data_IF_162780428613
#
_entry.id   IF_162780428613
#
_cell.length_a   1.000
_cell.length_b   1.000
_cell.length_c   1.000
_cell.angle_alpha   90.00
_cell.angle_beta   90.00
_cell.angle_gamma   90.00
#
_symmetry.space_group_name_H-M   'P 1'
#
loop_
_entity.id
_entity.type
_entity.pdbx_description
1 polymer ?
#
# COMPACT_ATOMS: atom_id res chain seq x y z
N UNK A 1 -27.44 -36.22 44.23
CA UNK A 1 -27.05 -34.58 43.97
C UNK A 1 -26.38 -34.11 43.91
N UNK A 2 -25.80 -33.92 42.98
CA UNK A 2 -25.69 -34.02 41.23
C UNK A 2 -24.95 -33.74 40.53
N UNK A 3 -24.88 -34.79 39.87
CA UNK A 3 -23.50 -34.51 38.59
C UNK A 3 -24.37 -33.41 37.24
N UNK A 4 -23.87 -31.92 37.85
CA UNK A 4 -23.92 -31.28 36.84
C UNK A 4 -22.60 -31.59 36.06
N UNK A 5 -22.62 -31.34 34.48
CA UNK A 5 -21.85 -32.01 33.77
C UNK A 5 -20.55 -31.27 33.38
N UNK A 6 -19.41 -32.30 32.66
CA UNK A 6 -18.23 -31.71 32.05
C UNK A 6 -18.57 -30.05 31.29
N UNK A 7 -20.03 -29.90 30.42
CA UNK A 7 -20.15 -28.62 29.05
C UNK A 7 -20.59 -27.95 30.26
N UNK A 8 -20.92 -27.29 31.01
CA UNK A 8 -20.80 -26.54 31.48
C UNK A 8 -19.59 -25.57 31.82
N UNK A 9 -18.78 -26.30 32.61
CA UNK A 9 -17.83 -25.43 32.71
C UNK A 9 -16.54 -25.55 31.70
N UNK A 10 -16.86 -25.91 30.06
CA UNK A 10 -16.80 -25.52 28.55
C UNK A 10 -16.77 -24.75 28.68
N UNK A 11 -18.25 -24.35 28.64
CA UNK A 11 -18.63 -23.23 28.34
C UNK A 11 -18.76 -21.85 28.80
N UNK A 12 -18.44 -21.87 30.06
CA UNK A 12 -18.10 -21.02 30.94
C UNK A 12 -16.25 -20.29 30.96
N UNK A 13 -15.79 -21.36 30.36
CA UNK A 13 -13.60 -21.20 30.26
C UNK A 13 -14.18 -20.41 28.38
N UNK A 14 -14.98 -21.21 27.26
CA UNK A 14 -15.22 -20.41 26.01
C UNK A 14 -15.53 -19.26 26.09
N UNK A 15 -16.37 -18.66 27.06
CA UNK A 15 -16.82 -17.34 27.23
C UNK A 15 -16.05 -16.43 28.05
N UNK A 16 -15.09 -17.28 29.08
CA UNK A 16 -13.91 -15.98 29.52
C UNK A 16 -12.62 -15.79 27.99
N UNK A 17 -12.83 -16.59 27.66
CA UNK A 17 -11.54 -16.74 25.98
C UNK A 17 -12.20 -16.14 25.53
N UNK A 18 -13.47 -16.08 24.96
CA UNK A 18 -14.16 -15.10 23.84
C UNK A 18 -13.88 -13.93 24.55
N UNK A 19 -14.49 -13.23 25.68
CA UNK A 19 -14.59 -11.80 25.40
C UNK A 19 -13.05 -11.73 25.94
N UNK A 20 -11.91 -12.05 26.53
CA UNK A 20 -10.85 -11.73 26.49
C UNK A 20 -10.39 -11.50 25.62
N UNK A 21 -9.59 -13.07 24.29
CA UNK A 21 -9.54 -12.49 23.18
C UNK A 21 -10.26 -11.36 22.08
N UNK A 22 -10.94 -11.66 22.81
CA UNK A 22 -12.24 -10.20 21.72
C UNK A 22 -11.75 -8.81 22.01
N UNK A 23 -11.68 -8.53 23.06
CA UNK A 23 -10.72 -7.30 24.21
C UNK A 23 -9.69 -7.09 23.72
N UNK A 24 -8.78 -7.92 23.49
CA UNK A 24 -7.90 -8.09 23.37
C UNK A 24 -7.51 -7.50 21.20
N UNK A 25 -8.26 -8.18 20.59
CA UNK A 25 -8.43 -8.05 19.00
C UNK A 25 -8.80 -6.86 18.99
N UNK A 26 -9.74 -5.88 19.74
CA UNK A 26 -10.27 -4.55 19.54
C UNK A 26 -9.54 -3.90 19.81
N UNK A 27 -8.57 -4.18 21.15
CA UNK A 27 -7.45 -3.14 21.42
C UNK A 27 -6.32 -3.15 20.74
N UNK A 28 -5.92 -4.24 20.02
CA UNK A 28 -5.30 -4.10 18.72
C UNK A 28 -5.57 -3.45 17.58
N UNK A 29 -6.79 -2.74 17.44
CA UNK A 29 -7.68 -1.75 16.34
C UNK A 29 -7.17 -0.16 16.83
N UNK A 30 -8.32 -0.54 18.24
CA UNK A 30 -7.74 0.74 19.25
C UNK A 30 -8.15 0.55 20.72
N UNK A 31 -6.79 0.61 21.28
CA UNK A 31 -6.86 0.25 22.29
C UNK A 31 -7.20 1.27 23.49
N UNK A 32 -6.79 2.48 23.07
CA UNK A 32 -7.95 3.60 24.04
C UNK A 32 -9.40 3.39 23.92
N UNK A 33 -9.89 3.58 22.74
CA UNK A 33 -11.48 3.53 22.59
C UNK A 33 -11.92 1.96 23.27
N UNK A 34 -11.34 1.00 23.19
CA UNK A 34 -11.56 -0.47 24.16
C UNK A 34 -11.99 0.02 24.76
N UNK A 35 -10.79 0.93 25.92
CA UNK A 35 -10.41 0.54 27.18
C UNK A 35 -11.80 1.48 27.39
N UNK A 36 -11.56 2.94 27.05
CA UNK A 36 -12.45 4.22 27.02
C UNK A 36 -14.01 3.85 26.74
N UNK A 37 -14.17 3.42 25.69
CA UNK A 37 -15.95 2.92 25.82
C UNK A 37 -16.42 1.59 26.92
N UNK A 38 -15.44 0.38 26.84
CA UNK A 38 -15.95 -0.35 27.69
C UNK A 38 -15.64 0.51 29.13
N UNK A 39 -15.03 1.16 29.95
CA UNK A 39 -14.89 2.07 30.97
C UNK A 39 -16.84 2.88 30.77
N UNK A 40 -16.75 3.74 29.89
CA UNK A 40 -17.93 4.28 30.17
C UNK A 40 -18.87 3.25 30.12
N UNK A 41 -19.51 2.31 29.57
CA UNK A 41 -20.48 1.36 29.83
C UNK A 41 -20.54 0.53 31.13
N UNK A 42 -19.11 0.28 31.93
CA UNK A 42 -19.42 -0.11 33.29
C UNK A 42 -19.36 1.35 33.95
N UNK A 43 -19.22 2.29 34.16
CA UNK A 43 -19.14 3.30 34.98
C UNK A 43 -20.75 3.87 34.64
N UNK A 44 -21.29 3.99 33.67
CA UNK A 44 -22.67 4.39 33.51
C UNK A 44 -23.70 3.06 33.58
N UNK A 45 -23.28 2.01 34.40
CA UNK A 45 -24.01 0.96 34.02
C UNK A 45 -24.84 0.92 32.91
N UNK A 46 -24.77 0.69 31.83
CA UNK A 46 -25.43 0.39 30.58
C UNK A 46 -24.98 -1.15 30.25
N UNK A 47 -23.80 -1.89 31.23
CA UNK A 47 -23.99 -3.05 31.35
C UNK A 47 -23.96 -3.38 32.39
N UNK A 48 -24.24 -4.70 32.61
CA UNK A 48 -24.17 -5.37 34.03
C UNK A 48 -23.20 -6.51 33.75
N UNK A 49 -22.16 -6.23 34.46
CA UNK A 49 -20.49 -7.38 34.72
C UNK A 49 -21.54 -8.53 35.49
N UNK A 50 -21.40 -9.61 34.96
CA UNK A 50 -21.50 -11.16 35.52
C UNK A 50 -20.39 -11.38 36.72
N UNK A 51 -20.74 -12.19 37.86
CA UNK A 51 -19.20 -11.95 39.05
C UNK A 51 -18.11 -13.00 37.86
N UNK A 52 -18.26 -13.63 37.29
CA UNK A 52 -16.93 -14.07 36.77
C UNK A 52 -16.06 -12.94 35.70
N UNK A 53 -16.38 -11.77 35.17
CA UNK A 53 -15.86 -10.55 34.42
C UNK A 53 -15.68 -9.45 35.92
N UNK A 54 -16.48 -9.46 36.71
CA UNK A 54 -16.05 -8.34 37.96
C UNK A 54 -14.74 -7.47 38.03
N UNK A 55 -13.99 -8.37 37.67
CA UNK A 55 -12.54 -7.41 37.57
C UNK A 55 -11.99 -6.31 36.59
N UNK A 56 -12.88 -6.82 35.60
CA UNK A 56 -13.06 -5.36 34.46
C UNK A 56 -13.67 -4.16 34.86
N UNK A 57 -14.39 -4.24 36.36
CA UNK A 57 -14.79 -2.79 37.37
C UNK A 57 -13.98 -1.81 37.13
N UNK A 58 -13.05 -1.90 37.50
CA UNK A 58 -11.66 -1.17 37.25
C UNK A 58 -11.34 0.18 36.02
N UNK A 59 -12.38 -0.54 34.82
CA UNK A 59 -12.37 -0.07 33.48
C UNK A 59 -12.91 1.35 34.29
N UNK A 60 -14.11 0.98 34.78
CA UNK A 60 -14.96 2.05 35.59
C UNK A 60 -14.99 3.24 36.32
N UNK A 61 -13.51 3.18 36.29
CA UNK A 61 -12.98 4.45 37.30
C UNK A 61 -13.00 5.35 36.96
N UNK A 62 -13.59 6.87 37.08
CA UNK A 62 -13.42 8.00 36.27
C UNK A 62 -11.97 8.64 35.71
N UNK A 63 -10.75 8.03 36.88
CA UNK A 63 -9.47 8.05 35.96
C UNK A 63 -9.34 7.84 34.77
N UNK A 64 -9.80 6.33 34.72
CA UNK A 64 -8.99 5.45 33.76
C UNK A 64 -9.73 5.95 32.60
N UNK A 65 -11.10 5.89 32.64
CA UNK A 65 -11.78 6.85 31.56
C UNK A 65 -11.39 8.18 31.13
N UNK A 66 -11.18 8.68 31.81
CA UNK A 66 -10.32 10.10 31.38
C UNK A 66 -9.23 9.95 30.69
N UNK A 67 -8.28 9.49 31.22
CA UNK A 67 -7.07 9.01 30.22
C UNK A 67 -7.32 8.41 29.68
N UNK A 68 -8.19 7.40 28.99
CA UNK A 68 -8.15 6.38 28.15
C UNK A 68 -9.17 7.43 27.10
N UNK A 69 -10.05 8.63 27.20
CA UNK A 69 -10.76 9.38 26.85
C UNK A 69 -9.89 10.49 25.79
N UNK A 70 -8.52 10.79 26.82
CA UNK A 70 -7.64 11.86 26.25
C UNK A 70 -6.92 11.09 25.50
N UNK A 71 -6.35 9.81 25.70
CA UNK A 71 -5.47 9.63 24.69
C UNK A 71 -6.28 8.41 23.48
N UNK A 72 -7.52 8.79 23.26
CA UNK A 72 -8.55 8.34 22.14
C UNK A 72 -8.01 9.47 21.13
N UNK A 73 -8.93 10.38 21.84
CA UNK A 73 -8.62 11.84 21.04
C UNK A 73 -7.21 12.10 20.63
N UNK A 74 -5.96 12.05 21.11
CA UNK A 74 -4.89 12.10 20.60
C UNK A 74 -4.48 11.37 19.42
N UNK A 75 -5.09 9.48 19.44
CA UNK A 75 -5.35 8.81 18.54
C UNK A 75 -6.21 9.33 17.24
N UNK A 76 -7.27 9.62 17.93
CA UNK A 76 -8.20 10.09 17.22
C UNK A 76 -7.22 11.25 16.00
N UNK A 77 -7.01 12.31 16.36
CA UNK A 77 -6.48 13.29 16.01
C UNK A 77 -4.72 12.71 15.01
N UNK A 78 -4.01 12.19 15.62
CA UNK A 78 -3.25 11.43 15.45
C UNK A 78 -3.17 11.07 13.85
N UNK A 79 -4.00 9.93 13.74
CA UNK A 79 -4.42 8.89 12.60
C UNK A 79 -5.16 10.29 11.43
N UNK A 80 -5.60 11.27 11.72
CA UNK A 80 -5.71 12.36 10.50
C UNK A 80 -4.51 13.24 9.98
N UNK A 81 -3.48 12.81 11.05
CA UNK A 81 -2.14 14.24 10.23
C UNK A 81 -1.34 12.51 9.74
N UNK A 82 -0.80 12.93 8.10
CA UNK A 82 0.09 12.02 7.58
C UNK A 82 1.63 12.16 7.92
N UNK A 83 2.02 11.24 8.71
CA UNK A 83 3.58 11.17 9.06
C UNK A 83 3.29 10.67 10.60
N UNK A 84 2.56 11.59 11.14
CA UNK A 84 1.87 11.84 13.12
C UNK A 84 1.55 9.86 13.03
N UNK A 85 0.68 9.29 11.85
CA UNK A 85 -0.15 8.17 12.20
C UNK A 85 0.99 7.12 12.26
N UNK A 86 2.18 7.41 11.60
CA UNK A 86 3.05 5.82 11.27
C UNK A 86 3.76 6.45 12.44
N UNK A 87 4.38 7.18 13.58
CA UNK A 87 4.83 7.59 13.97
C UNK A 87 4.08 7.00 15.71
N UNK A 88 2.94 7.00 15.92
CA UNK A 88 1.97 7.04 16.50
C UNK A 88 1.65 5.39 16.74
N UNK A 89 1.39 4.77 15.39
CA UNK A 89 1.71 3.17 15.17
C UNK A 89 2.62 2.65 15.25
N UNK A 90 3.85 3.21 15.47
CA UNK A 90 4.88 2.58 15.50
C UNK A 90 5.67 2.30 17.00
N UNK A 91 5.60 3.54 17.49
CA UNK A 91 4.90 3.23 18.93
C UNK A 91 3.89 2.21 19.80
N UNK A 92 3.15 2.33 19.04
CA UNK A 92 1.84 1.34 19.68
C UNK A 92 2.25 0.08 18.84
N UNK A 93 2.87 -0.40 18.30
CA UNK A 93 3.16 -2.03 18.03
C UNK A 93 4.15 -2.45 19.34
N UNK A 94 4.04 -1.56 20.50
CA UNK A 94 4.59 -2.35 21.69
C UNK A 94 3.35 -2.22 22.86
N UNK A 95 2.57 -1.02 22.89
CA UNK A 95 1.58 -0.54 23.63
C UNK A 95 0.54 -1.53 23.83
N UNK A 96 0.11 -1.83 22.20
CA UNK A 96 -1.02 -2.46 22.27
C UNK A 96 -1.01 -4.23 22.47
N UNK A 97 -0.23 -4.95 22.04
CA UNK A 97 -0.18 -6.19 22.55
C UNK A 97 0.07 -6.29 24.16
N UNK A 98 0.73 -5.16 24.94
CA UNK A 98 1.11 -5.50 26.60
C UNK A 98 -0.71 -4.94 26.60
N UNK A 99 -1.69 -4.07 26.29
CA UNK A 99 -2.37 -3.07 26.39
C UNK A 99 -3.69 -4.56 26.87
N UNK A 100 -3.81 -5.33 25.44
CA UNK A 100 -4.66 -6.18 25.08
C UNK A 100 -4.72 -7.42 25.93
N UNK A 101 -3.23 -7.98 26.00
CA UNK A 101 -3.20 -8.67 27.16
C UNK A 101 -3.66 -8.45 28.58
N UNK A 102 -3.29 -7.25 29.14
CA UNK A 102 -3.82 -6.92 30.71
C UNK A 102 -5.19 -6.79 30.45
N UNK A 103 -5.93 -6.58 29.71
CA UNK A 103 -7.09 -6.34 29.29
C UNK A 103 -7.92 -8.07 29.51
N UNK A 104 -6.91 -8.80 28.96
CA UNK A 104 -7.61 -10.01 28.89
C UNK A 104 -7.21 -11.20 30.39
N UNK A 105 -6.68 -10.16 30.60
CA UNK A 105 -6.28 -10.68 31.87
C UNK A 105 -7.10 -10.29 33.20
N UNK A 106 -7.52 -9.08 32.80
CA UNK A 106 -8.88 -8.02 33.65
C UNK A 106 -10.15 -9.45 33.37
N UNK A 107 -10.30 -9.87 32.01
CA UNK A 107 -11.30 -10.93 32.07
C UNK A 107 -11.62 -11.87 32.74
N UNK A 108 -10.09 -12.56 33.53
CA UNK A 108 -10.07 -14.11 33.73
C UNK A 108 -10.38 -14.04 35.38
N UNK A 109 -10.21 -12.64 35.81
CA UNK A 109 -10.44 -12.44 37.20
C UNK A 109 -8.61 -12.73 37.99
N UNK A 110 -9.36 -14.20 38.53
CA UNK A 110 -7.99 -15.25 39.85
C UNK A 110 -7.63 -16.53 39.13
N UNK A 111 -7.43 -16.87 37.53
CA UNK A 111 -6.83 -17.80 37.10
C UNK A 111 -5.77 -18.37 38.05
N UNK A 112 -5.66 -19.71 37.75
CA UNK A 112 -4.35 -20.44 37.95
C UNK A 112 -2.57 -19.18 37.06
N UNK A 113 -1.92 -19.11 37.56
CA UNK A 113 -0.62 -18.50 37.02
C UNK A 113 -0.31 -19.13 35.74
N UNK A 114 -0.24 -20.39 35.36
CA UNK A 114 -0.05 -21.00 34.44
C UNK A 114 -0.79 -20.57 32.95
N UNK A 115 -2.48 -20.65 33.45
CA UNK A 115 -3.49 -20.22 32.48
C UNK A 115 -3.45 -18.67 32.27
N UNK A 116 -2.97 -17.58 33.11
CA UNK A 116 -2.70 -16.20 33.14
C UNK A 116 -1.53 -15.86 31.75
N UNK A 117 -0.84 -16.83 32.06
CA UNK A 117 0.35 -16.41 31.32
C UNK A 117 0.21 -16.89 29.85
N UNK A 118 -0.48 -18.33 29.42
CA UNK A 118 -1.40 -18.44 28.08
C UNK A 118 -2.06 -17.56 27.65
N UNK A 119 -2.74 -17.18 28.43
CA UNK A 119 -3.97 -15.77 27.80
C UNK A 119 -3.28 -14.54 27.46
N UNK A 120 -2.35 -14.14 28.48
CA UNK A 120 -1.62 -13.28 28.23
C UNK A 120 -0.63 -13.14 26.68
N UNK A 121 -0.13 -14.40 26.85
CA UNK A 121 0.12 -14.35 25.17
C UNK A 121 -0.21 -14.74 23.89
N UNK A 122 -0.94 -15.43 24.03
CA UNK A 122 -2.71 -15.61 23.70
C UNK A 122 -3.25 -14.14 22.99
N UNK A 123 -3.92 -13.03 23.65
CA UNK A 123 -4.62 -11.94 23.64
C UNK A 123 -3.17 -10.89 23.40
N UNK A 124 -1.76 -10.62 23.83
CA UNK A 124 -1.06 -9.84 23.29
C UNK A 124 -0.69 -10.55 21.90
N UNK A 125 -0.56 -11.55 21.15
CA UNK A 125 0.13 -12.17 20.20
C UNK A 125 -2.00 -11.43 19.03
N UNK A 126 -2.72 -11.62 19.79
CA UNK A 126 -3.98 -11.60 18.63
C UNK A 126 -4.56 -10.05 18.46
N UNK A 127 -4.24 -9.14 19.87
CA UNK A 127 -3.64 -7.66 19.69
C UNK A 127 -2.53 -6.98 18.36
N UNK A 128 -1.40 -7.65 18.40
CA UNK A 128 -0.48 -7.57 18.15
C UNK A 128 -0.76 -8.23 16.23
N UNK A 129 -1.73 -8.89 15.86
CA UNK A 129 -1.80 -9.36 14.23
C UNK A 129 -3.00 -8.73 14.50
N UNK A 130 -4.04 -8.15 15.12
CA UNK A 130 -5.04 -6.98 14.55
C UNK A 130 -4.39 -5.44 14.37
N UNK A 131 -3.00 -5.36 15.06
CA UNK A 131 -2.44 -3.97 15.03
C UNK A 131 -1.62 -4.09 13.69
N UNK A 132 -1.09 -5.12 12.96
CA UNK A 132 -0.84 -5.70 12.08
C UNK A 132 -1.55 -5.14 10.81
N UNK A 133 -2.75 -6.05 10.98
CA UNK A 133 -3.52 -6.11 10.07
C UNK A 133 -4.36 -4.63 9.85
N UNK A 134 -4.33 -3.39 10.52
CA UNK A 134 -4.52 -2.01 10.24
C UNK A 134 -3.17 -1.17 9.62
N UNK A 135 -1.97 -1.55 10.47
CA UNK A 135 -1.06 -1.29 9.24
C UNK A 135 -0.66 -1.32 8.05
N UNK A 136 -1.51 -2.93 7.75
CA UNK A 136 -1.13 -3.52 6.43
C UNK A 136 -2.52 -2.83 5.72
N UNK A 137 -3.52 -2.55 5.92
CA UNK A 137 -4.66 -2.03 5.34
C UNK A 137 -4.12 -0.32 4.94
N UNK A 138 -3.57 0.08 5.61
CA UNK A 138 -3.29 1.94 5.71
C UNK A 138 -1.89 1.39 4.41
N UNK A 139 -0.98 0.96 4.53
CA UNK A 139 0.29 0.74 3.27
C UNK A 139 -0.77 0.61 2.16
N UNK A 140 -1.58 -0.31 2.02
CA UNK A 140 -2.87 -0.69 0.76
C UNK A 140 -3.46 0.77 0.32
N UNK A 141 -4.21 1.67 1.15
CA UNK A 141 -4.76 2.63 1.02
C UNK A 141 -3.67 3.70 0.30
N UNK A 142 -2.53 3.93 0.95
CA UNK A 142 -1.08 4.65 0.73
C UNK A 142 -1.18 4.86 -0.80
N UNK A 143 -1.45 4.18 -1.68
CA UNK A 143 -1.56 4.09 -3.12
C UNK A 143 -1.97 5.09 -3.70
N UNK A 144 -3.11 6.15 -3.30
CA UNK A 144 -3.34 7.36 -3.97
C UNK A 144 -3.36 8.10 -2.59
N UNK A 145 -2.75 9.10 -2.08
CA UNK A 145 -2.92 9.89 -0.99
C UNK A 145 -3.93 10.74 -1.30
N UNK A 146 -5.21 10.55 -1.28
CA UNK A 146 -6.44 11.20 -0.99
C UNK A 146 -6.53 11.30 0.38
N UNK A 147 -6.78 12.51 1.32
CA UNK A 147 -7.03 13.08 2.53
C UNK A 147 -8.66 11.98 3.05
N UNK A 148 -9.64 12.09 2.06
CA UNK A 148 -10.54 11.17 2.46
C UNK A 148 -10.56 9.70 3.14
N UNK A 149 -9.66 9.11 2.02
CA UNK A 149 -9.54 7.60 1.88
C UNK A 149 -8.71 7.12 3.64
N UNK A 150 -7.82 8.42 3.89
CA UNK A 150 -7.16 7.72 5.52
C UNK A 150 -8.21 8.64 6.83
N UNK A 151 -9.39 9.67 6.41
CA UNK A 151 -10.46 9.55 7.28
C UNK A 151 -11.00 8.55 7.60
N UNK A 152 -11.72 8.17 6.05
CA UNK A 152 -12.75 7.10 5.56
C UNK A 152 -11.85 5.44 6.74
N UNK A 153 -11.05 5.17 6.53
CA UNK A 153 -10.37 4.02 6.78
C UNK A 153 -10.31 4.44 8.39
N UNK A 154 -9.98 5.11 9.32
CA UNK A 154 -10.17 5.63 10.92
C UNK A 154 -11.03 5.62 10.99
N UNK A 155 -12.81 6.04 10.40
CA UNK A 155 -13.52 6.31 11.30
C UNK A 155 -14.50 4.62 11.12
N UNK A 156 -14.14 3.67 10.04
CA UNK A 156 -13.95 2.60 10.21
C UNK A 156 -13.83 2.02 11.25
N UNK A 157 -12.36 2.09 11.28
CA UNK A 157 -11.44 1.02 12.71
C UNK A 157 -12.65 1.86 13.73
N UNK A 158 -12.94 2.88 14.44
CA UNK A 158 -13.60 3.38 14.79
C UNK A 158 -15.28 2.71 15.38
N UNK A 159 -15.70 2.83 14.00
CA UNK A 159 -16.67 2.14 14.25
C UNK A 159 -16.42 0.27 14.07
N UNK A 160 -16.01 -0.34 13.98
CA UNK A 160 -15.77 -1.55 13.89
C UNK A 160 -15.20 -2.19 15.23
N UNK A 161 -14.56 -1.06 15.74
CA UNK A 161 -14.55 -1.17 17.39
C UNK A 161 -15.51 -0.99 18.76
N UNK A 162 -16.31 -0.40 18.20
CA UNK A 162 -17.95 0.13 18.80
C UNK A 162 -18.78 -1.30 18.56
N UNK A 163 -18.44 -1.54 17.40
CA UNK A 163 -19.29 -2.94 16.51
C UNK A 163 -18.73 -4.00 17.33
N UNK A 164 -17.40 -4.10 17.53
CA UNK A 164 -16.82 -5.35 17.87
C UNK A 164 -17.58 -5.74 19.53
N UNK A 165 -17.35 -4.63 20.51
CA UNK A 165 -17.76 -4.32 21.36
C UNK A 165 -19.04 -4.73 22.01
N UNK A 166 -19.52 -4.07 21.12
CA UNK A 166 -21.29 -4.60 21.49
C UNK A 166 -21.30 -6.18 20.87
N UNK A 167 -20.73 -6.33 20.18
CA UNK A 167 -20.89 -8.24 19.42
C UNK A 167 -19.88 -8.40 21.04
N UNK A 168 -19.15 -8.72 21.11
CA UNK A 168 -18.75 -9.46 22.42
C UNK A 168 -19.13 -9.21 23.42
N UNK A 169 -20.45 -8.11 24.18
CA UNK A 169 -21.28 -8.04 24.78
C UNK A 169 -22.29 -9.14 24.43
N UNK A 170 -23.03 -9.16 23.36
CA UNK A 170 -24.47 -9.87 23.36
C UNK A 170 -24.03 -11.40 22.80
N UNK A 171 -22.90 -11.49 21.87
CA UNK A 171 -22.63 -13.22 21.46
C UNK A 171 -20.95 -12.83 21.34
N UNK A 172 -20.42 -13.37 22.64
CA UNK A 172 -19.09 -13.71 22.79
C UNK A 172 -18.86 -14.79 21.87
N UNK A 173 -19.02 -15.69 21.64
CA UNK A 173 -18.80 -16.90 20.86
C UNK A 173 -18.61 -16.58 19.30
N UNK A 174 -19.81 -15.77 19.08
CA UNK A 174 -19.87 -15.20 17.69
C UNK A 174 -18.60 -14.22 17.37
N UNK A 175 -18.30 -13.52 18.46
CA UNK A 175 -17.16 -12.27 18.24
C UNK A 175 -15.72 -13.05 18.15
N UNK A 176 -15.56 -14.16 18.82
CA UNK A 176 -14.66 -15.09 19.11
C UNK A 176 -14.29 -15.50 17.56
N UNK A 177 -15.61 -16.09 16.72
CA UNK A 177 -15.37 -17.24 15.89
C UNK A 177 -15.05 -16.07 14.50
N UNK A 178 -15.55 -14.69 14.72
CA UNK A 178 -15.07 -13.72 13.57
C UNK A 178 -13.61 -13.51 13.31
N UNK A 179 -13.42 -13.18 14.81
CA UNK A 179 -11.98 -12.98 15.46
C UNK A 179 -10.79 -13.72 14.76
N UNK A 180 -11.76 -15.01 14.73
CA UNK A 180 -10.41 -16.40 14.16
C UNK A 180 -9.87 -16.45 13.27
N UNK A 181 -11.42 -16.16 12.62
CA UNK A 181 -11.25 -16.00 10.97
C UNK A 181 -10.73 -14.58 10.32
N UNK A 182 -11.36 -13.88 10.46
CA UNK A 182 -9.88 -12.50 10.78
C UNK A 182 -8.83 -12.93 10.68
N UNK A 183 -7.96 -13.15 12.07
CA UNK A 183 -6.77 -13.77 11.93
C UNK A 183 -6.36 -14.61 10.80
N UNK A 184 -6.83 -15.86 10.43
CA UNK A 184 -7.03 -16.91 9.37
C UNK A 184 -7.07 -16.03 8.14
N UNK A 185 -7.81 -14.83 7.78
CA UNK A 185 -7.49 -14.06 6.64
C UNK A 185 -6.33 -13.56 6.67
N UNK A 186 -5.90 -12.91 7.87
CA UNK A 186 -4.66 -12.16 7.71
C UNK A 186 -3.41 -13.16 7.40
N UNK A 187 -3.00 -13.97 7.94
CA UNK A 187 -2.30 -14.93 7.68
C UNK A 187 -2.35 -15.41 5.94
N UNK A 188 -3.66 -15.96 5.46
CA UNK A 188 -3.84 -16.33 4.38
C UNK A 188 -3.38 -14.93 3.50
N UNK A 189 -3.60 -13.96 3.62
CA UNK A 189 -3.03 -12.69 2.64
C UNK A 189 -1.60 -12.18 2.99
N UNK A 190 -0.97 -12.44 4.13
CA UNK A 190 0.04 -12.12 4.67
C UNK A 190 1.76 -12.02 3.97
N UNK A 191 1.61 -13.77 3.06
CA UNK A 191 2.50 -13.60 2.27
C UNK A 191 2.32 -12.74 1.22
N UNK A 192 1.41 -12.41 0.74
CA UNK A 192 0.85 -11.22 -0.53
C UNK A 192 1.49 -9.63 -0.36
N UNK A 193 0.96 -9.48 1.05
CA UNK A 193 1.42 -8.28 1.72
C UNK A 193 2.70 -7.81 1.92
N UNK A 194 3.26 -8.74 2.29
CA UNK A 194 4.83 -9.00 2.88
C UNK A 194 5.95 -8.99 1.04
N UNK A 195 5.18 -9.76 0.44
CA UNK A 195 5.70 -9.68 -0.89
C UNK A 195 6.01 -7.99 -1.12
N UNK A 196 4.80 -7.80 -1.12
CA UNK A 196 4.76 -6.14 -1.89
C UNK A 196 5.40 -5.06 -1.14
N UNK A 197 5.22 -5.23 0.33
CA UNK A 197 5.97 -4.42 1.09
C UNK A 197 7.59 -4.57 0.89
N UNK A 198 8.37 -5.54 0.72
CA UNK A 198 9.87 -6.31 0.54
C UNK A 198 10.14 -5.57 -0.95
N UNK A 199 8.92 -5.57 -1.99
CA UNK A 199 9.25 -5.23 -3.31
C UNK A 199 9.26 -3.37 -3.11
N UNK A 200 8.34 -2.73 -2.60
CA UNK A 200 8.79 -1.55 -2.00
C UNK A 200 9.87 -0.50 -1.33
N UNK A 201 10.26 -1.50 0.08
CA UNK A 201 11.42 -0.96 0.60
C UNK A 201 12.28 -1.54 0.26
N UNK A 202 12.79 -2.01 -1.04
CA UNK A 202 13.66 -2.74 -1.15
C UNK A 202 14.18 -1.30 -2.72
N UNK A 203 13.18 -1.06 -3.48
CA UNK A 203 13.12 0.38 -4.58
C UNK A 203 13.48 1.20 -3.71
N UNK A 204 12.70 1.59 -2.71
CA UNK A 204 13.16 2.97 -2.42
C UNK A 204 14.39 2.93 -0.96
N UNK A 205 14.79 1.19 -0.80
CA UNK A 205 16.60 1.83 -0.53
C UNK A 205 18.07 1.59 -1.73
N UNK A 206 17.41 0.72 -2.65
CA UNK A 206 17.73 1.39 -3.98
C UNK A 206 18.06 2.61 -4.60
N UNK A 207 17.12 3.07 -4.26
CA UNK A 207 16.89 4.94 -4.31
C UNK A 207 17.65 5.65 -3.49
N UNK A 208 17.25 5.65 -2.72
CA UNK A 208 18.74 6.51 -1.41
C UNK A 208 20.06 6.07 -1.52
N UNK A 209 20.14 4.65 -2.04
CA UNK A 209 21.95 4.35 -2.26
C UNK A 209 22.42 4.30 -3.28
N UNK A 210 21.44 4.81 -4.17
CA UNK A 210 21.97 5.22 -5.84
C UNK A 210 22.87 6.02 -6.11
N UNK A 211 23.94 6.31 -7.58
CA UNK A 211 24.60 7.56 -7.78
C UNK A 211 23.69 8.75 -8.02
N UNK A 212 24.05 9.84 -7.87
CA UNK A 212 23.31 11.15 -7.85
C UNK A 212 23.38 11.16 -9.43
N UNK A 213 24.75 10.95 -9.84
CA UNK A 213 24.82 10.89 -11.29
C UNK A 213 24.08 9.97 -12.22
N UNK A 214 23.40 10.59 -13.23
CA UNK A 214 22.39 10.11 -14.06
C UNK A 214 22.55 9.92 -15.30
N UNK A 215 23.83 10.43 -15.86
CA UNK A 215 23.81 10.51 -17.31
C UNK A 215 25.03 9.25 -17.34
N UNK A 216 25.69 9.26 -16.43
CA UNK A 216 26.45 7.75 -16.70
C UNK A 216 26.05 6.89 -17.69
N UNK A 217 26.30 6.28 -18.63
CA UNK A 217 26.12 5.44 -20.17
C UNK A 217 26.19 4.17 -19.16
N UNK A 218 25.36 3.22 -18.57
CA UNK A 218 25.26 1.81 -17.87
C UNK A 218 25.86 0.31 -18.84
N UNK A 219 26.91 -0.01 -18.84
CA UNK A 219 26.99 -0.87 -19.11
C UNK A 219 25.83 -1.91 -18.79
N UNK A 220 25.57 -2.64 -19.87
CA UNK A 220 24.83 -4.07 -19.90
C UNK A 220 25.42 -5.12 -19.36
N UNK A 221 25.05 -5.45 -17.83
CA UNK A 221 25.59 -6.56 -17.39
C UNK A 221 25.27 -7.94 -17.59
N UNK A 222 26.15 -8.45 -18.25
CA UNK A 222 25.93 -9.94 -18.84
C UNK A 222 26.51 -11.29 -17.58
N UNK A 223 26.49 -10.43 -16.50
CA UNK A 223 26.73 -11.72 -15.47
C UNK A 223 25.49 -11.64 -14.84
N UNK A 224 24.65 -12.74 -14.35
CA UNK A 224 23.56 -13.65 -13.32
C UNK A 224 24.18 -13.91 -12.08
N UNK A 225 23.86 -13.20 -11.40
CA UNK A 225 23.67 -13.27 -9.90
C UNK A 225 23.66 -15.39 -9.80
N UNK A 226 24.87 -16.01 -8.84
CA UNK A 226 25.13 -17.56 -8.96
C UNK A 226 23.38 -18.19 -8.57
N UNK A 227 22.59 -17.65 -7.86
CA UNK A 227 21.02 -18.02 -7.39
C UNK A 227 20.13 -17.81 -8.28
N UNK A 228 20.31 -17.12 -9.86
CA UNK A 228 19.75 -17.35 -10.84
C UNK A 228 20.34 -17.94 -11.69
N UNK A 229 21.69 -17.63 -12.07
CA UNK A 229 22.72 -19.00 -12.71
C UNK A 229 22.05 -20.12 -12.52
N UNK A 230 21.90 -20.75 -11.42
CA UNK A 230 21.60 -22.09 -11.28
C UNK A 230 20.42 -22.26 -12.04
N UNK A 231 19.10 -21.65 -11.69
CA UNK A 231 17.93 -21.43 -12.87
C UNK A 231 17.89 -21.54 -14.14
N UNK A 232 18.63 -20.49 -14.77
CA UNK A 232 18.80 -19.99 -15.69
C UNK A 232 19.74 -20.98 -16.69
N UNK A 233 20.59 -21.98 -16.13
CA UNK A 233 21.34 -22.92 -16.78
C UNK A 233 20.56 -24.29 -16.54
N UNK A 234 19.30 -24.12 -15.89
CA UNK A 234 18.43 -25.33 -16.50
C UNK A 234 17.29 -25.63 -17.43
N UNK A 235 17.37 -24.40 -17.76
CA UNK A 235 16.53 -23.96 -19.11
C UNK A 235 17.04 -23.55 -20.38
N UNK A 236 18.86 -22.97 -19.87
CA UNK A 236 19.26 -22.84 -21.10
C UNK A 236 19.92 -24.31 -21.73
N UNK A 237 19.59 -25.30 -22.00
CA UNK A 237 20.75 -26.45 -22.35
C UNK A 237 21.02 -26.55 -23.60
N UNK A 238 20.61 -25.04 -24.27
CA UNK A 238 21.32 -25.23 -25.52
C UNK A 238 22.99 -24.46 -25.51
N UNK A 239 23.17 -24.29 -24.60
CA UNK A 239 24.07 -23.22 -23.80
C UNK A 239 24.24 -21.94 -24.34
N UNK A 240 23.03 -21.07 -25.01
CA UNK A 240 22.83 -20.01 -25.02
C UNK A 240 23.74 -18.59 -24.39
N UNK A 241 24.31 -18.18 -25.45
CA UNK A 241 24.85 -16.84 -24.46
C UNK A 241 24.00 -15.58 -24.56
N UNK A 242 24.97 -15.06 -23.19
CA UNK A 242 24.09 -14.12 -22.31
C UNK A 242 24.21 -12.59 -23.22
N UNK A 243 23.86 -11.84 -23.81
CA UNK A 243 23.34 -10.80 -24.10
C UNK A 243 24.01 -9.79 -23.29
N UNK A 244 22.65 -9.62 -22.24
CA UNK A 244 22.52 -9.19 -21.04
C UNK A 244 21.56 -9.64 -20.12
N UNK A 245 21.68 -9.54 -19.23
CA UNK A 245 20.83 -9.97 -17.88
C UNK A 245 20.60 -9.07 -16.27
N UNK A 246 19.33 -8.45 -16.32
CA UNK A 246 18.56 -7.25 -15.57
C UNK A 246 18.28 -7.90 -14.40
N UNK A 247 18.40 -7.17 -13.44
CA UNK A 247 17.88 -7.43 -12.04
C UNK A 247 16.53 -6.29 -12.17
N UNK A 248 15.37 -7.29 -11.78
CA UNK A 248 14.33 -6.65 -11.74
C UNK A 248 13.07 -7.42 -10.96
N UNK A 249 12.04 -6.80 -10.60
CA UNK A 249 10.97 -7.16 -10.10
C UNK A 249 9.72 -7.47 -10.98
N UNK A 250 8.36 -8.49 -10.82
CA UNK A 250 7.68 -8.51 -11.70
C UNK A 250 6.39 -7.86 -11.53
N UNK A 251 5.91 -6.97 -12.51
CA UNK A 251 4.92 -5.97 -12.07
C UNK A 251 3.45 -6.66 -12.76
N UNK A 252 2.29 -5.92 -12.78
CA UNK A 252 1.33 -6.71 -13.46
C UNK A 252 1.00 -7.39 -14.30
N UNK A 253 0.81 -9.08 -14.46
CA UNK A 253 1.77 -9.74 -15.65
C UNK A 253 0.26 -10.84 -16.04
N UNK A 254 0.31 -11.18 -17.22
CA UNK A 254 -0.82 -12.21 -17.53
C UNK A 254 -0.82 -13.64 -17.03
N UNK A 255 0.66 -13.61 -16.54
CA UNK A 255 0.88 -15.34 -16.56
C UNK A 255 2.20 -15.22 -14.76
N UNK A 256 2.13 -14.02 -14.69
CA UNK A 256 4.09 -13.90 -13.76
C UNK A 256 3.12 -13.27 -12.49
N UNK A 257 3.74 -13.61 -11.41
CA UNK A 257 2.50 -13.80 -9.58
C UNK A 257 3.39 -11.87 -9.63
N UNK A 258 2.64 -11.41 -8.74
CA UNK A 258 3.32 -9.81 -8.75
C UNK A 258 4.29 -9.73 -8.02
N UNK A 259 5.34 -8.98 -7.91
CA UNK A 259 6.31 -8.24 -7.00
C UNK A 259 7.44 -9.77 -6.46
N UNK A 260 8.00 -10.00 -8.10
CA UNK A 260 8.62 -11.78 -7.96
C UNK A 260 9.46 -10.83 -8.28
N UNK A 261 10.71 -10.76 -7.46
CA UNK A 261 12.02 -11.05 -7.52
C UNK A 261 12.53 -11.82 -8.50
N UNK A 262 13.44 -11.22 -9.44
CA UNK A 262 13.96 -12.03 -10.57
C UNK A 262 14.91 -11.15 -11.51
N UNK A 263 15.55 -12.11 -12.45
CA UNK A 263 16.32 -10.82 -13.43
C UNK A 263 15.55 -11.20 -15.29
N UNK A 264 15.45 -10.35 -15.62
CA UNK A 264 14.91 -10.34 -17.37
C UNK A 264 16.42 -10.65 -17.70
N UNK A 265 16.01 -11.82 -18.70
CA UNK A 265 17.89 -12.52 -19.08
C UNK A 265 17.39 -12.68 -20.85
N UNK A 266 18.35 -11.64 -21.43
CA UNK A 266 18.13 -12.05 -23.22
C UNK A 266 19.37 -12.35 -23.68
N UNK A 267 19.39 -13.39 -24.33
CA UNK A 267 20.74 -14.22 -25.28
C UNK A 267 20.66 -13.61 -26.55
N UNK A 268 21.95 -13.99 -27.39
CA UNK A 268 22.43 -13.92 -28.37
C UNK A 268 21.64 -14.48 -29.37
N UNK A 269 21.74 -15.80 -29.48
CA UNK A 269 21.13 -16.90 -30.30
C UNK A 269 19.09 -16.34 -30.57
N UNK A 270 18.69 -15.68 -29.53
CA UNK A 270 17.13 -15.54 -29.79
C UNK A 270 17.00 -14.27 -29.64
N UNK A 271 17.20 -13.13 -30.26
CA UNK A 271 17.14 -11.64 -29.87
C UNK A 271 15.71 -11.06 -29.61
N UNK A 272 14.42 -12.06 -30.31
CA UNK A 272 13.39 -11.74 -29.85
C UNK A 272 12.72 -12.49 -28.95
N UNK A 273 13.19 -13.06 -27.92
CA UNK A 273 12.86 -14.08 -27.06
C UNK A 273 13.39 -13.28 -25.57
N UNK A 274 13.13 -13.30 -24.76
CA UNK A 274 13.00 -12.95 -23.29
C UNK A 274 12.67 -13.58 -22.48
N UNK A 275 13.26 -13.84 -21.44
CA UNK A 275 13.75 -15.26 -20.20
C UNK A 275 13.56 -14.57 -19.25
N UNK A 276 12.24 -14.47 -18.50
CA UNK A 276 12.12 -13.85 -16.87
C UNK A 276 12.32 -14.96 -15.71
N UNK A 277 13.35 -14.64 -15.07
CA UNK A 277 14.03 -15.97 -14.37
C UNK A 277 14.23 -15.50 -12.92
N UNK A 278 13.41 -16.58 -12.06
CA UNK A 278 13.15 -16.20 -10.81
C UNK A 278 13.14 -17.19 -9.77
N UNK A 279 13.36 -17.10 -8.49
CA UNK A 279 12.71 -18.04 -7.64
C UNK A 279 11.39 -17.74 -6.82
N UNK A 280 10.05 -18.57 -6.56
CA UNK A 280 8.76 -18.50 -6.08
C UNK A 280 9.37 -19.74 -5.15
N UNK A 281 8.54 -19.20 -3.76
CA UNK A 281 8.49 -19.91 -2.27
C UNK A 281 10.05 -21.20 -2.45
N UNK A 282 11.28 -20.48 -3.08
CA UNK A 282 12.69 -21.51 -2.74
C UNK A 282 12.63 -22.48 -4.45
N UNK A 283 11.77 -22.66 -4.81
CA UNK A 283 11.16 -23.19 -6.04
C UNK A 283 11.68 -22.42 -7.54
N UNK A 284 12.82 -23.16 -8.45
CA UNK A 284 12.89 -22.41 -9.43
C UNK A 284 11.53 -21.85 -9.78
N UNK A 285 11.89 -20.71 -10.69
CA UNK A 285 10.61 -20.13 -12.22
C UNK A 285 11.20 -19.51 -12.96
N UNK A 286 10.93 -20.09 -14.28
CA UNK A 286 11.45 -19.36 -15.82
C UNK A 286 10.05 -18.96 -16.30
N UNK A 287 9.97 -17.86 -17.36
CA UNK A 287 9.08 -17.69 -18.15
C UNK A 287 9.81 -17.16 -19.13
N UNK A 288 9.23 -17.73 -20.62
CA UNK A 288 9.93 -17.25 -21.94
C UNK A 288 8.94 -16.49 -22.01
N UNK A 289 9.22 -14.88 -22.42
CA UNK A 289 8.07 -14.26 -23.47
C UNK A 289 9.04 -13.89 -24.59
N UNK A 290 7.80 -14.47 -25.92
CA UNK A 290 8.11 -13.94 -27.02
C UNK A 290 7.83 -12.50 -27.82
N UNK A 291 8.63 -11.70 -27.89
CA UNK A 291 8.39 -10.13 -28.19
C UNK A 291 7.58 -10.15 -29.80
N UNK A 292 7.50 -11.71 -30.13
CA UNK A 292 6.59 -11.35 -31.87
C UNK A 292 5.61 -10.83 -31.53
N UNK A 293 5.14 -9.41 -32.20
CA UNK A 293 4.10 -8.47 -32.65
C UNK A 293 3.96 -8.02 -30.98
N UNK A 294 4.59 -7.67 -29.90
CA UNK A 294 4.47 -6.99 -29.16
C UNK A 294 5.42 -5.56 -29.06
N UNK A 295 5.00 -4.16 -28.43
CA UNK A 295 5.32 -3.23 -28.41
C UNK A 295 5.88 -3.03 -26.87
N UNK A 296 7.49 -3.02 -26.70
CA UNK A 296 7.96 -2.58 -25.64
C UNK A 296 7.56 -0.62 -24.93
N UNK A 297 7.78 -0.64 -24.13
CA UNK A 297 7.07 1.07 -23.70
C UNK A 297 8.01 1.04 -22.12
N UNK A 298 8.61 2.08 -22.22
CA UNK A 298 8.98 2.38 -20.41
C UNK A 298 8.48 3.88 -20.10
N UNK A 299 7.68 3.44 -18.96
CA UNK A 299 7.26 4.04 -18.03
C UNK A 299 7.84 4.99 -16.79
N UNK A 300 8.45 5.56 -17.18
CA UNK A 300 9.40 6.42 -15.83
C UNK A 300 8.04 6.82 -14.72
N UNK A 301 8.03 6.41 -14.04
CA UNK A 301 7.28 7.44 -12.39
C UNK A 301 8.75 7.56 -11.13
N UNK A 302 8.29 8.35 -9.94
CA UNK A 302 9.23 8.72 -9.11
C UNK A 302 10.12 7.68 -8.31
N UNK A 303 9.35 6.55 -8.64
CA UNK A 303 10.31 5.53 -7.06
C UNK A 303 11.12 4.37 -8.28
N UNK A 304 10.54 4.27 -9.66
CA UNK A 304 10.48 3.38 -10.28
C UNK A 304 10.79 3.53 -11.74
N UNK A 305 11.48 2.72 -12.74
CA UNK A 305 11.33 2.35 -14.05
C UNK A 305 10.49 1.30 -14.81
N UNK A 306 9.61 1.26 -15.21
CA UNK A 306 8.37 0.37 -15.48
C UNK A 306 8.57 -0.07 -17.12
N UNK A 307 8.99 -1.48 -17.30
CA UNK A 307 8.77 -1.39 -18.83
C UNK A 307 7.84 -2.73 -19.11
N UNK A 308 7.23 -1.67 -19.89
CA UNK A 308 5.89 -2.85 -20.02
C UNK A 308 5.95 -3.49 -21.42
N UNK A 309 5.43 -4.35 -21.25
CA UNK A 309 5.34 -5.74 -23.19
C UNK A 309 4.02 -5.61 -23.17
N UNK A 310 3.46 -4.81 -24.27
CA UNK A 310 1.60 -4.90 -24.50
C UNK A 310 1.93 -5.55 -25.82
N UNK A 311 1.04 -6.32 -26.17
CA UNK A 311 0.86 -7.14 -27.75
C UNK A 311 0.20 -6.01 -29.11
N UNK A 312 0.24 -6.19 -29.77
CA UNK A 312 0.37 -4.98 -30.76
C UNK A 312 -1.23 -4.81 -31.19
N UNK A 313 -2.07 -5.89 -30.95
CA UNK A 313 -2.86 -6.40 -30.86
C UNK A 313 -3.62 -6.71 -29.49
N UNK A 314 -4.56 -5.71 -28.75
CA UNK A 314 -4.88 -5.82 -26.94
C UNK A 314 -5.15 -4.59 -26.57
N UNK A 315 -6.28 -4.79 -25.60
CA UNK A 315 -6.09 -4.15 -24.45
C UNK A 315 -4.78 -4.41 -23.16
N UNK A 316 -4.14 -3.45 -23.13
CA UNK A 316 -2.81 -3.27 -22.18
C UNK A 316 -2.05 -4.29 -21.84
N UNK A 317 -1.13 -4.28 -21.09
CA UNK A 317 0.08 -4.66 -21.32
C UNK A 317 -0.10 -5.98 -20.86
N UNK A 318 0.63 -6.87 -21.48
CA UNK A 318 0.80 -8.18 -21.40
C UNK A 318 1.73 -9.18 -20.12
N UNK A 319 3.07 -7.91 -20.23
CA UNK A 319 3.80 -7.87 -19.01
C UNK A 319 4.26 -6.44 -18.81
N UNK A 320 4.57 -6.24 -17.59
CA UNK A 320 5.27 -5.72 -16.40
C UNK A 320 6.55 -6.07 -16.33
N UNK A 321 7.29 -4.97 -15.71
CA UNK A 321 9.11 -5.37 -14.84
C UNK A 321 9.19 -4.04 -14.46
N UNK A 322 9.58 -4.29 -13.26
CA UNK A 322 9.83 -2.40 -12.38
C UNK A 322 11.56 -2.70 -11.87
N UNK A 323 12.03 -1.59 -12.37
CA UNK A 323 13.29 -1.55 -11.73
C UNK A 323 13.73 -0.49 -11.18
N UNK A 324 14.70 -0.43 -10.48
CA UNK A 324 14.87 1.26 -9.55
C UNK A 324 15.09 1.83 -10.26
N UNK A 325 14.83 3.23 -9.93
CA UNK A 325 15.39 4.50 -10.12
C UNK A 325 16.61 4.47 -10.64
N UNK A 326 17.52 3.85 -9.66
CA UNK A 326 18.97 4.34 -10.11
C UNK A 326 19.17 3.56 -11.26
N UNK A 327 18.41 2.20 -12.20
CA UNK A 327 18.89 1.61 -12.81
C UNK A 327 18.05 2.14 -14.13
N UNK A 328 17.95 3.58 -14.37
CA UNK A 328 17.43 3.95 -15.59
C UNK A 328 18.09 4.13 -16.61
N UNK A 329 19.17 4.45 -16.86
CA UNK A 329 20.41 3.94 -17.93
C UNK A 329 20.61 2.58 -18.14
N UNK A 330 20.05 1.80 -17.58
CA UNK A 330 20.42 0.13 -17.64
C UNK A 330 18.95 -0.01 -18.57
N UNK A 331 17.73 0.54 -18.00
CA UNK A 331 16.68 0.06 -19.12
C UNK A 331 16.73 0.77 -20.23
N UNK A 332 16.87 1.64 -20.26
CA UNK A 332 17.38 2.60 -21.77
C UNK A 332 18.39 1.69 -22.61
N UNK A 333 19.45 1.22 -22.03
CA UNK A 333 20.08 0.57 -22.62
C UNK A 333 19.32 -0.78 -23.30
N UNK A 334 18.74 -1.73 -22.07
CA UNK A 334 18.03 -2.52 -22.48
C UNK A 334 17.20 -2.27 -23.89
N UNK A 335 16.46 -1.35 -23.94
CA UNK A 335 15.61 -0.96 -24.96
C UNK A 335 16.27 -0.81 -26.19
N UNK A 336 17.45 -0.05 -26.36
CA UNK A 336 18.17 0.15 -27.41
C UNK A 336 18.87 -0.93 -27.74
N UNK A 337 19.07 -1.95 -27.32
CA UNK A 337 19.91 -3.08 -27.73
C UNK A 337 18.70 -3.86 -28.23
N UNK A 338 17.04 -3.57 -28.36
CA UNK A 338 16.29 -4.34 -29.24
C UNK A 338 15.42 -3.91 -29.72
N UNK A 339 15.69 -2.18 -29.71
CA UNK A 339 14.80 -1.03 -30.58
C UNK A 339 15.49 -0.98 -31.97
N UNK A 340 16.55 -1.72 -32.08
CA UNK A 340 17.38 -1.77 -33.72
C UNK A 340 16.74 -3.36 -33.95
N UNK A 341 15.80 -3.42 -33.49
CA UNK A 341 15.25 -5.04 -34.43
C UNK A 341 13.23 -5.31 -34.40
N UNK A 342 12.83 -4.16 -33.59
CA UNK A 342 11.45 -4.34 -33.18
C UNK A 342 10.92 -2.95 -33.51
N UNK A 343 9.97 -2.63 -34.54
CA UNK A 343 10.11 -1.67 -34.60
C UNK A 343 9.34 0.04 -33.54
N UNK A 344 9.78 0.89 -33.35
CA UNK A 344 9.47 1.95 -33.23
C UNK A 344 8.09 2.23 -33.72
N UNK A 345 6.77 2.53 -32.68
CA UNK A 345 5.98 3.40 -32.83
C UNK A 345 6.47 4.40 -32.22
N UNK A 346 6.50 6.01 -32.40
CA UNK A 346 6.71 7.03 -31.73
C UNK A 346 5.63 7.68 -31.18
N UNK A 347 5.73 7.41 -29.81
CA UNK A 347 4.96 8.44 -29.02
C UNK A 347 5.46 9.78 -28.79
N UNK A 348 4.77 10.58 -28.72
CA UNK A 348 5.17 12.24 -28.46
C UNK A 348 4.68 11.90 -27.12
N UNK A 349 5.37 12.51 -26.19
CA UNK A 349 4.45 13.12 -25.08
C UNK A 349 3.34 14.03 -25.26
N UNK A 350 2.27 13.24 -25.01
CA UNK A 350 0.91 14.04 -24.82
C UNK A 350 1.02 14.29 -23.28
N UNK A 351 1.89 15.34 -22.59
CA UNK A 351 1.00 16.13 -21.74
C UNK A 351 -0.18 16.96 -22.57
N UNK A 352 -0.84 16.83 -21.58
CA UNK A 352 -2.17 17.66 -22.33
C UNK A 352 -2.13 18.92 -21.58
N UNK A 353 -1.29 19.65 -22.34
CA UNK A 353 -1.93 21.14 -21.94
C UNK A 353 -2.30 21.51 -23.06
N UNK A 354 -3.57 21.68 -22.90
CA UNK A 354 -4.51 22.22 -23.95
C UNK A 354 -3.90 24.15 -23.93
N UNK A 355 -3.23 24.37 -25.26
CA UNK A 355 -2.88 25.84 -25.46
C UNK A 355 -3.26 25.86 -26.95
N UNK A 356 -4.64 26.67 -27.00
CA UNK A 356 -4.74 26.56 -28.81
C UNK A 356 -4.00 26.53 -29.87
N UNK A 357 -4.08 26.51 -30.85
CA UNK A 357 -3.30 26.59 -32.13
C UNK A 357 -3.66 28.36 -32.63
N UNK A 358 -2.37 28.97 -32.82
CA UNK A 358 -2.17 30.06 -33.93
C UNK A 358 -0.84 30.10 -33.95
N UNK A 359 -0.06 30.08 -35.30
CA UNK A 359 0.19 30.25 -36.58
C UNK A 359 1.67 30.73 -37.06
N UNK A 360 1.83 30.20 -38.19
CA UNK A 360 3.04 30.53 -38.71
C UNK A 360 4.55 30.02 -38.56
N UNK A 361 4.90 30.09 -39.98
CA UNK A 361 6.40 29.09 -40.56
C UNK A 361 7.72 30.21 -40.00
N UNK A 362 8.86 29.38 -39.56
CA UNK A 362 9.78 30.22 -39.52
C UNK A 362 10.54 31.20 -40.70
N UNK A 363 10.64 32.06 -40.85
CA UNK A 363 12.02 33.05 -41.43
C UNK A 363 13.26 32.68 -40.25
N UNK A 364 14.15 32.74 -41.42
CA UNK A 364 15.23 32.71 -40.95
C UNK A 364 16.21 33.86 -41.03
N UNK A 365 17.15 34.71 -40.38
CA UNK A 365 18.17 35.32 -40.36
C UNK A 365 18.22 36.64 -39.44
N UNK A 366 19.86 36.75 -39.32
CA UNK A 366 21.19 37.96 -38.48
C UNK A 366 20.59 38.37 -37.05
N UNK A 367 21.41 38.04 -36.98
CA UNK A 367 22.15 38.97 -35.95
C UNK A 367 22.52 39.65 -36.36
N UNK A 368 23.56 40.88 -36.19
CA UNK A 368 23.94 41.62 -34.63
C UNK A 368 23.75 42.90 -34.90
N UNK A 369 23.23 43.69 -33.85
CA UNK A 369 24.13 45.25 -33.28
C UNK A 369 22.97 46.23 -32.30
N UNK A 370 23.95 46.44 -31.60
CA UNK A 370 23.70 47.82 -30.84
C UNK A 370 23.04 48.15 -29.42
N UNK A 371 23.51 48.27 -28.67
CA UNK A 371 23.92 49.54 -27.61
C UNK A 371 22.48 50.13 -27.20
N UNK A 372 22.54 50.11 -25.71
CA UNK A 372 22.72 51.44 -24.60
C UNK A 372 21.23 51.73 -23.98
N UNK A 373 21.14 51.52 -22.90
CA UNK A 373 20.53 52.86 -21.53
C UNK A 373 18.96 51.95 -21.67
N UNK A 374 19.12 51.98 -20.18
CA UNK A 374 17.71 53.37 -19.42
C UNK A 374 16.69 52.10 -18.51
N UNK A 375 17.07 52.59 -17.39
CA UNK A 375 16.16 52.77 -15.90
C UNK A 375 14.63 52.36 -16.08
N UNK A 376 14.31 51.64 -15.09
CA UNK A 376 13.82 51.94 -14.30
C UNK A 376 13.10 50.33 -13.12
N UNK A 377 13.52 50.70 -11.56
CA UNK A 377 13.01 50.08 -10.67
C UNK A 377 11.51 50.08 -10.79
N UNK A 378 10.93 49.31 -10.25
CA UNK A 378 9.82 49.23 -9.04
C UNK A 378 8.99 47.70 -9.10
N UNK A 379 9.16 46.62 -7.83
CA UNK A 379 8.57 46.21 -6.81
C UNK A 379 7.50 45.63 -7.10
N UNK A 380 7.30 44.12 -7.34
CA UNK A 380 6.13 43.17 -6.73
C UNK A 380 6.57 42.67 -5.39
N UNK A 381 5.10 43.10 -4.60
CA UNK A 381 4.44 42.76 -3.58
C UNK A 381 3.89 41.34 -3.80
N UNK A 382 3.58 40.24 -3.00
CA UNK A 382 3.21 39.46 -2.73
C UNK A 382 1.79 39.61 -2.68
N UNK A 383 0.38 38.02 -3.12
CA UNK A 383 -0.43 38.04 -2.22
C UNK A 383 -1.73 37.93 -2.94
N UNK A 384 -2.96 37.05 -3.25
CA UNK A 384 -3.41 36.15 -3.96
C UNK A 384 -4.79 36.57 -4.25
N UNK A 385 -5.70 36.38 -5.13
CA UNK A 385 -6.81 36.02 -4.75
C UNK A 385 -7.60 34.88 -5.73
N UNK A 386 -8.38 34.12 -5.11
CA UNK A 386 -9.60 33.02 -5.98
C UNK A 386 -10.57 33.52 -6.07
N UNK A 387 -10.92 33.04 -7.73
CA UNK A 387 -12.50 33.41 -7.83
C UNK A 387 -12.61 32.56 -9.32
N UNK A 388 -13.37 31.62 -8.58
CA UNK A 388 -14.58 31.10 -9.57
C UNK A 388 -15.36 32.08 -10.53
N UNK A 389 -15.43 31.36 -12.07
CA UNK A 389 -16.61 32.17 -12.83
C UNK A 389 -16.71 31.13 -13.61
N UNK A 390 -18.12 30.12 -13.82
CA UNK A 390 -19.32 29.82 -14.63
C UNK A 390 -20.45 30.96 -14.31
N UNK A 391 -20.30 31.52 -15.68
CA UNK A 391 -21.85 32.16 -16.31
C UNK A 391 -21.61 33.29 -17.24
N UNK A 392 -21.79 33.47 -18.53
CA UNK A 392 -21.71 34.45 -19.09
C UNK A 392 -22.12 33.61 -20.57
N UNK A 393 -22.61 32.94 -21.28
CA UNK A 393 -23.36 33.01 -23.11
C UNK A 393 -24.88 33.30 -23.00
N UNK A 394 -24.45 34.96 -23.63
CA UNK A 394 -25.71 35.39 -23.84
C UNK A 394 -25.22 36.90 -24.49
N UNK A 395 -25.46 37.06 -26.00
CA UNK A 395 -25.10 37.96 -26.66
C UNK A 395 -24.57 37.57 -28.03
N UNK A 396 -25.53 37.49 -28.93
CA UNK A 396 -26.22 38.56 -30.21
C UNK A 396 -25.16 38.64 -30.99
N UNK A 397 -25.78 37.69 -32.21
CA UNK A 397 -25.35 38.57 -33.77
C UNK A 397 -26.89 38.77 -34.55
N UNK A 398 -27.41 39.71 -34.74
CA UNK A 398 -28.33 39.98 -35.82
C UNK A 398 -27.09 40.74 -37.19
N UNK A 399 -27.27 40.29 -38.31
CA UNK A 399 -28.45 40.73 -39.11
C UNK A 399 -28.28 40.52 -40.26
N UNK A 400 -28.96 40.56 -41.26
CA UNK A 400 -30.34 40.07 -41.68
C UNK A 400 -30.66 39.48 -43.75
N UNK A 401 -31.71 39.61 -43.45
CA UNK A 401 -32.76 39.29 -44.98
C UNK A 401 -33.12 37.81 -45.31
N UNK A 402 -34.03 38.13 -45.33
CA UNK A 402 -35.18 38.03 -46.82
C UNK A 402 -35.39 36.78 -47.04
N UNK A 403 -37.47 36.71 -47.05
CA UNK A 403 -38.34 36.60 -47.99
C UNK A 403 -38.93 35.25 -47.90
N UNK A 404 -40.34 35.03 -47.67
CA UNK A 404 -41.48 34.43 -48.10
C UNK A 404 -41.99 32.76 -48.77
N UNK A 405 -42.39 32.14 -48.55
CA UNK A 405 -43.72 31.92 -48.80
C UNK A 405 -44.66 30.90 -48.11
N UNK A 406 -46.06 31.47 -48.20
CA UNK A 406 -47.04 30.25 -47.74
C UNK A 406 -47.25 29.33 -46.71
#
# INVERSE_FOLDING_TARGET
MGLFPPIFFSVARLDLLSVGLGLAALAGVNLYLTVFATGLAIHFHWITLAPQYQSLEILGHPLVITISGILYLLEFFADKMPWLDSAWDAVHTVIRPIGGALLAIQVLGHPSPAFTIIVALLAGGTSLVAHTAKAATRLASNTSPEPFSNIGLSLGEDAVVLAGLALVHFNPVLALIIFVIGIAAFFYFAPKILRAMKAKIWLAWKKLNGPADRNTPAKLPVTLPARLASVFGRENVLGETLAWAARCISGRSRRIPTNLFGALVATNEEPRRLIFVARKGGRPYTRTIELEGSIITHEPRFLLESLLISPAEGKGPAYSFIFPRSDAALVEGILRSRLSSAQLAPQCAASRVFLGSTGCQPVVAGTPAGNIFGTQLLTRLYFPVSASCRDLQAGSLRSPERVHHA
#
